data_IF_626872723497
#
_entry.id   IF_626872723497
#
_cell.length_a   1.000
_cell.length_b   1.000
_cell.length_c   1.000
_cell.angle_alpha   90.00
_cell.angle_beta   90.00
_cell.angle_gamma   90.00
#
_symmetry.space_group_name_H-M   'P 1'
#
loop_
_entity.id
_entity.type
_entity.pdbx_description
1 polymer ?
#
# COMPACT_ATOMS: atom_id res chain seq x y z
N UNK A 1 2.38 -1.45 14.69
CA UNK A 1 2.25 -0.45 13.81
C UNK A 1 2.15 -1.62 12.15
N UNK A 2 3.27 -1.79 11.97
CA UNK A 2 2.99 -2.25 10.37
C UNK A 2 2.91 -3.19 10.30
N UNK A 3 2.94 -4.36 11.34
CA UNK A 3 2.99 -5.53 11.32
C UNK A 3 1.53 -5.57 11.24
N UNK A 4 0.66 -4.89 11.75
CA UNK A 4 -1.12 -5.43 11.44
C UNK A 4 -1.37 -4.80 10.08
N UNK A 5 -0.69 -3.70 9.77
CA UNK A 5 -0.96 -3.23 8.38
C UNK A 5 -0.81 -4.30 7.13
N UNK A 6 0.45 -5.45 7.47
CA UNK A 6 0.91 -6.29 7.02
C UNK A 6 0.10 -7.60 6.71
N UNK A 7 -0.51 -7.71 8.04
CA UNK A 7 -1.56 -8.94 7.84
C UNK A 7 -2.85 -8.78 7.43
N UNK A 8 -3.20 -7.31 7.23
CA UNK A 8 -4.35 -6.44 7.01
C UNK A 8 -4.35 -6.39 5.40
N UNK A 9 -2.81 -6.62 4.90
CA UNK A 9 -3.08 -6.12 3.41
C UNK A 9 -2.74 -8.08 2.80
N UNK A 10 -2.36 -8.74 3.37
CA UNK A 10 -2.14 -10.15 2.87
C UNK A 10 -3.82 -10.80 3.18
N UNK A 11 -4.37 -10.49 4.14
CA UNK A 11 -5.93 -10.75 3.95
C UNK A 11 -6.37 -10.09 3.18
N UNK A 12 -6.06 -9.01 2.36
CA UNK A 12 -6.75 -8.24 1.49
C UNK A 12 -6.15 -9.25 -0.05
N UNK A 13 -5.15 -10.23 0.13
CA UNK A 13 -4.04 -10.77 -1.11
C UNK A 13 -3.44 -9.57 -1.94
N UNK A 14 -3.32 -8.86 -1.15
CA UNK A 14 -1.98 -7.44 -1.54
C UNK A 14 -0.63 -7.86 -0.73
N UNK A 15 0.38 -6.97 -1.02
CA UNK A 15 1.42 -7.43 -0.26
C UNK A 15 1.68 -5.80 0.30
N UNK A 16 2.88 -5.52 1.02
CA UNK A 16 3.17 -4.66 1.96
C UNK A 16 4.98 -4.77 1.72
N UNK A 17 5.64 -3.20 1.36
CA UNK A 17 7.12 -3.51 1.34
C UNK A 17 7.66 -2.10 2.21
N UNK A 18 8.54 -1.99 2.27
CA UNK A 18 9.36 -1.31 3.40
C UNK A 18 10.77 -0.75 2.53
N UNK A 19 11.24 0.42 2.61
CA UNK A 19 12.14 0.92 1.98
C UNK A 19 12.89 2.28 2.85
N UNK A 20 13.96 1.51 3.71
CA UNK A 20 13.97 2.79 4.48
C UNK A 20 15.70 3.30 4.22
N UNK A 21 16.03 4.67 4.21
CA UNK A 21 17.73 5.13 3.89
C UNK A 21 17.63 6.19 5.02
N UNK A 22 18.51 5.83 5.76
CA UNK A 22 19.39 6.31 6.68
C UNK A 22 19.73 7.80 6.07
N UNK A 23 19.08 9.03 7.18
CA UNK A 23 18.73 10.75 6.95
C UNK A 23 17.96 10.94 5.44
N UNK A 24 17.10 9.82 5.09
CA UNK A 24 16.01 10.35 4.09
C UNK A 24 14.64 10.01 5.14
N UNK A 25 14.50 9.02 5.99
CA UNK A 25 13.35 8.50 6.35
C UNK A 25 12.74 7.27 6.01
N UNK A 26 11.74 6.17 5.99
CA UNK A 26 11.41 5.60 5.26
C UNK A 26 10.02 5.38 4.63
N UNK A 27 9.81 4.93 3.37
CA UNK A 27 8.96 4.74 2.25
C UNK A 27 8.20 2.95 2.46
N UNK A 28 6.96 3.37 3.01
CA UNK A 28 5.99 2.19 3.07
C UNK A 28 5.29 1.88 2.09
N UNK A 29 5.49 0.87 0.67
CA UNK A 29 4.60 0.78 -0.48
C UNK A 29 4.04 -0.29 0.27
N UNK A 30 2.07 0.10 -0.75
CA UNK A 30 1.68 -0.85 -0.50
C UNK A 30 0.71 -1.24 -1.82
N UNK A 31 0.28 -2.69 -1.92
CA UNK A 31 0.22 -2.80 -3.65
C UNK A 31 -1.18 -4.10 -2.65
N UNK A 32 -2.47 -3.71 -3.29
CA UNK A 32 -3.42 -4.18 -2.94
C UNK A 32 -4.41 -5.10 -4.64
N UNK A 33 -4.67 -5.99 -4.71
CA UNK A 33 -5.37 -6.42 -5.64
C UNK A 33 -7.07 -5.45 -5.59
N UNK A 34 -7.05 -4.82 -6.39
CA UNK A 34 -8.28 -4.22 -7.08
C UNK A 34 -9.10 -4.50 -7.83
N UNK A 35 -10.73 -4.99 -7.83
CA UNK A 35 -10.99 -5.78 -9.09
C UNK A 35 -11.91 -4.09 -8.63
N UNK A 36 -11.09 -3.30 -10.28
CA UNK A 36 -12.36 -2.53 -10.50
C UNK A 36 -13.50 -3.15 -10.89
N UNK A 37 -14.43 -2.55 -10.25
CA UNK A 37 -15.77 -2.89 -10.94
C UNK A 37 -15.88 -2.50 -12.11
N UNK A 38 -16.40 -3.75 -13.20
CA UNK A 38 -16.39 -2.88 -14.32
C UNK A 38 -17.36 -1.91 -14.88
N UNK A 39 -16.79 -0.71 -15.03
CA UNK A 39 -17.85 0.73 -14.68
C UNK A 39 -17.46 2.09 -14.06
N UNK A 40 -16.20 1.51 -13.18
CA UNK A 40 -15.69 3.07 -12.78
C UNK A 40 -14.51 3.23 -13.73
N UNK A 41 -13.98 4.45 -14.27
CA UNK A 41 -12.97 4.95 -14.15
C UNK A 41 -12.88 5.65 -13.27
N UNK A 42 -12.25 4.61 -12.50
CA UNK A 42 -12.03 5.51 -10.84
C UNK A 42 -10.41 5.83 -11.12
N UNK A 43 -9.49 7.11 -11.64
CA UNK A 43 -8.72 7.38 -11.11
C UNK A 43 -7.91 6.71 -9.80
N UNK A 44 -6.72 5.30 -9.86
CA UNK A 44 -6.20 5.10 -8.51
C UNK A 44 -5.29 6.29 -8.14
N UNK A 45 -5.87 7.21 -7.59
CA UNK A 45 -5.03 8.07 -6.97
C UNK A 45 -4.04 7.73 -5.86
N UNK A 46 -2.60 6.88 -6.35
CA UNK A 46 -1.72 7.19 -5.18
C UNK A 46 -1.91 7.76 -4.13
N UNK A 47 -2.01 7.43 -3.03
CA UNK A 47 -2.16 7.85 -1.99
C UNK A 47 -0.45 7.78 -1.50
N UNK A 48 0.26 8.57 -2.04
CA UNK A 48 1.52 8.83 -1.11
C UNK A 48 1.31 9.00 0.58
N UNK A 49 1.15 8.12 1.32
CA UNK A 49 0.86 8.12 2.94
C UNK A 49 2.85 7.75 3.02
N UNK A 50 3.14 9.13 3.06
CA UNK A 50 4.21 9.52 3.79
C UNK A 50 4.26 9.66 5.34
N UNK A 51 4.77 8.77 6.07
CA UNK A 51 4.98 8.48 7.66
C UNK A 51 5.87 9.40 8.02
#
# INVERSE_FOLDING_TARGET
GLAICKSLCEMMGGSITVTSEVGKGSTFTVQLPMKCPDGVDGELRHQEVTL
#
